data_IF_261643823565
#
_entry.id   IF_261643823565
#
_cell.length_a   1.000
_cell.length_b   1.000
_cell.length_c   1.000
_cell.angle_alpha   90.00
_cell.angle_beta   90.00
_cell.angle_gamma   90.00
#
_symmetry.space_group_name_H-M   'P 1'
#
loop_
_entity.id
_entity.type
_entity.pdbx_description
1 polymer ?
#
# COMPACT_ATOMS: atom_id res chain seq x y z
N UNK A 1 -7.39 1.61 23.44
CA UNK A 1 -6.97 2.52 22.49
C UNK A 1 -5.91 2.31 22.06
N UNK A 2 -5.32 1.98 20.62
CA UNK A 2 -4.29 2.01 19.73
C UNK A 2 -3.43 2.59 20.28
N UNK A 3 -1.86 1.95 20.07
CA UNK A 3 -0.49 2.62 20.19
C UNK A 3 -0.48 3.70 19.14
N UNK A 4 0.14 4.66 18.91
CA UNK A 4 0.52 5.75 18.27
C UNK A 4 2.35 5.10 17.54
N UNK A 5 2.15 5.17 16.29
CA UNK A 5 3.58 5.04 15.55
C UNK A 5 4.37 5.77 15.68
N UNK A 6 5.54 6.07 15.17
CA UNK A 6 6.49 6.86 15.03
C UNK A 6 6.34 8.10 14.71
N UNK A 7 5.04 8.39 14.14
CA UNK A 7 4.95 9.54 13.55
C UNK A 7 3.51 10.04 13.81
N UNK A 8 2.92 9.52 14.59
CA UNK A 8 1.88 10.07 16.35
C UNK A 8 0.99 9.70 15.24
N UNK A 9 0.45 9.11 14.12
CA UNK A 9 -0.66 8.61 13.74
C UNK A 9 -0.67 7.02 14.16
N UNK A 10 -2.16 6.20 14.00
CA UNK A 10 -2.42 4.82 14.80
C UNK A 10 -1.19 3.80 13.98
N UNK A 11 -0.46 2.53 14.86
CA UNK A 11 0.27 1.91 14.26
C UNK A 11 -0.22 0.87 13.81
N UNK A 12 -0.32 0.58 12.80
CA UNK A 12 -0.79 0.08 11.80
C UNK A 12 -0.72 -2.15 12.00
N UNK A 13 0.20 -2.41 12.60
CA UNK A 13 0.61 -3.39 12.56
C UNK A 13 -0.35 -4.15 14.04
N UNK A 14 -0.19 -3.40 15.23
CA UNK A 14 -1.60 -3.29 15.84
C UNK A 14 -2.89 -2.85 15.57
N UNK A 15 -3.31 -2.42 14.93
CA UNK A 15 -4.37 -2.31 14.52
C UNK A 15 -4.87 -3.91 13.31
N UNK A 16 -3.83 -4.00 12.54
CA UNK A 16 -3.84 -5.41 12.50
C UNK A 16 -4.27 -6.69 12.99
N UNK A 17 -3.49 -6.63 13.91
CA UNK A 17 -3.12 -7.58 15.23
C UNK A 17 -4.53 -7.75 16.03
N UNK A 18 -5.16 -6.53 15.95
CA UNK A 18 -6.61 -6.45 16.59
C UNK A 18 -7.39 -6.87 15.77
N UNK A 19 -7.71 -6.53 14.43
CA UNK A 19 -9.05 -7.02 13.84
C UNK A 19 -8.98 -8.42 13.20
N UNK A 20 -7.65 -9.26 13.59
CA UNK A 20 -7.26 -10.55 13.55
C UNK A 20 -7.93 -10.94 14.66
N UNK A 21 -7.67 -10.90 15.99
CA UNK A 21 -8.09 -11.10 16.76
C UNK A 21 -10.00 -10.59 17.26
N UNK A 22 -10.57 -9.81 15.86
CA UNK A 22 -11.90 -9.88 16.20
C UNK A 22 -12.62 -10.44 14.98
N UNK A 23 -11.57 -12.15 14.58
CA UNK A 23 -12.02 -12.84 13.40
C UNK A 23 -12.16 -12.24 11.70
N UNK A 24 -11.27 -11.24 11.59
CA UNK A 24 -11.29 -10.45 10.65
C UNK A 24 -10.11 -10.87 9.76
N UNK A 25 -10.33 -11.64 8.50
CA UNK A 25 -9.35 -12.12 7.84
C UNK A 25 -9.05 -11.47 6.79
N UNK A 26 -9.54 -10.37 6.17
CA UNK A 26 -8.91 -9.53 5.18
C UNK A 26 -8.81 -7.99 5.55
N UNK A 27 -8.20 -7.09 4.97
CA UNK A 27 -8.49 -5.39 4.94
C UNK A 27 -8.07 -4.80 3.61
N UNK A 28 -9.01 -4.70 3.08
CA UNK A 28 -9.21 -3.27 2.03
C UNK A 28 -9.02 -1.92 2.48
N UNK A 29 -7.54 -1.55 1.67
CA UNK A 29 -6.73 -0.43 2.37
C UNK A 29 -7.00 0.64 1.03
N UNK A 30 -8.09 1.38 0.80
CA UNK A 30 -8.12 2.58 -0.29
C UNK A 30 -7.79 3.90 -0.10
N UNK A 31 -7.41 4.11 0.97
CA UNK A 31 -6.96 5.71 1.77
C UNK A 31 -6.18 6.08 0.87
N UNK A 32 -5.82 7.50 1.38
CA UNK A 32 -4.56 7.97 0.83
C UNK A 32 -3.45 7.78 0.29
N UNK A 33 -2.11 8.44 -0.45
CA UNK A 33 -0.75 8.20 -0.70
C UNK A 33 -0.12 7.86 1.01
N UNK A 34 -0.66 8.63 1.46
CA UNK A 34 0.66 8.75 2.95
C UNK A 34 0.18 7.51 4.22
N UNK A 35 -1.49 6.74 4.25
CA UNK A 35 -1.79 5.64 4.58
C UNK A 35 -1.13 4.38 3.79
N UNK A 36 -1.26 4.46 2.09
CA UNK A 36 -0.37 3.49 1.45
C UNK A 36 1.05 3.37 1.76
N UNK A 37 1.49 4.50 1.80
CA UNK A 37 3.06 4.55 1.99
C UNK A 37 3.40 4.07 3.78
N UNK A 38 2.35 4.22 4.92
CA UNK A 38 2.64 3.89 6.09
C UNK A 38 2.46 2.08 6.06
N UNK A 39 1.21 1.51 5.58
CA UNK A 39 1.54 0.40 5.35
C UNK A 39 2.58 -0.52 4.53
N UNK A 40 2.80 0.32 3.65
CA UNK A 40 4.27 -0.86 2.98
C UNK A 40 4.95 -0.73 3.63
N UNK A 41 5.49 0.41 4.15
CA UNK A 41 6.71 0.51 5.11
C UNK A 41 6.44 -0.04 6.35
N UNK A 42 5.13 -0.05 7.37
CA UNK A 42 4.92 -1.23 8.47
C UNK A 42 4.92 -2.67 7.54
N UNK A 43 4.99 -2.70 6.44
CA UNK A 43 4.94 -4.26 5.55
C UNK A 43 3.79 -4.98 6.29
N UNK A 44 1.99 -4.65 6.35
CA UNK A 44 1.38 -5.19 6.95
C UNK A 44 0.69 -5.24 5.64
N UNK A 45 0.94 -5.15 4.30
CA UNK A 45 0.37 -5.30 3.22
C UNK A 45 1.11 -6.61 2.07
N UNK A 46 -0.10 -7.53 1.97
CA UNK A 46 0.22 -8.34 0.86
C UNK A 46 0.08 -8.64 -0.20
N UNK A 47 -0.76 -7.67 -0.39
CA UNK A 47 -1.37 -7.63 -2.08
C UNK A 47 -1.82 -6.46 -2.43
N UNK A 48 -0.88 -5.76 -3.73
CA UNK A 48 -1.57 -4.69 -4.32
C UNK A 48 -2.47 -4.43 -5.48
N UNK A 49 -3.45 -3.66 -5.53
CA UNK A 49 -4.06 -3.81 -6.69
C UNK A 49 -4.70 -2.47 -7.02
N UNK A 50 -3.82 -2.12 -8.48
CA UNK A 50 -3.61 -1.02 -9.09
C UNK A 50 -4.33 -0.72 -10.27
N UNK A 51 -4.96 0.69 -10.32
CA UNK A 51 -5.85 1.00 -11.25
C UNK A 51 -5.16 2.08 -12.07
N UNK A 52 -4.90 2.17 -13.21
CA UNK A 52 -4.23 3.12 -14.40
C UNK A 52 -5.13 3.59 -15.41
N UNK A 53 -5.83 4.90 -15.25
CA UNK A 53 -6.42 5.58 -16.73
C UNK A 53 -5.36 5.95 -17.36
N UNK A 54 -6.17 6.25 -18.39
CA UNK A 54 -5.47 6.94 -19.62
C UNK A 54 -5.23 8.09 -19.81
N UNK A 55 -4.71 8.74 -19.02
CA UNK A 55 -5.11 10.05 -17.90
C UNK A 55 -2.96 10.67 -18.31
N UNK A 56 -3.07 11.82 -18.31
CA UNK A 56 -1.46 12.49 -18.03
C UNK A 56 -2.25 13.84 -17.06
N UNK A 57 -1.79 13.84 -15.46
CA UNK A 57 -1.98 14.84 -14.86
C UNK A 57 -0.88 15.86 -15.08
N UNK A 58 0.27 15.42 -14.81
CA UNK A 58 1.61 16.56 -14.85
C UNK A 58 1.72 16.54 -12.86
N UNK A 59 2.46 17.41 -12.64
CA UNK A 59 3.11 18.58 -11.52
C UNK A 59 3.55 17.83 -10.64
N UNK A 60 4.56 18.66 -9.94
CA UNK A 60 5.60 18.40 -9.14
C UNK A 60 4.80 18.05 -7.65
N UNK A 61 4.15 18.13 -7.55
CA UNK A 61 2.97 18.44 -6.27
C UNK A 61 1.87 17.90 -6.30
N UNK A 62 1.73 16.55 -7.59
CA UNK A 62 0.34 15.43 -7.68
C UNK A 62 0.68 14.83 -6.96
N UNK A 63 -0.50 14.22 -6.55
CA UNK A 63 -0.57 13.08 -5.34
C UNK A 63 0.00 11.69 -5.86
N UNK A 64 0.86 11.38 -5.77
CA UNK A 64 1.23 10.04 -6.51
C UNK A 64 0.38 8.94 -5.71
N UNK A 65 0.95 7.51 -6.08
CA UNK A 65 -0.32 6.09 -5.57
C UNK A 65 0.55 6.05 -3.69
N UNK A 66 2.04 6.45 -3.85
CA UNK A 66 2.79 6.26 -2.37
C UNK A 66 3.19 8.04 -1.92
N UNK A 67 3.12 8.51 -1.22
CA UNK A 67 3.81 9.67 -0.02
C UNK A 67 4.99 9.19 1.14
N UNK A 68 5.69 10.07 1.42
CA UNK A 68 6.50 9.64 2.59
C UNK A 68 7.76 9.81 1.93
N UNK A 69 8.54 9.23 2.76
CA UNK A 69 10.05 9.48 2.25
C UNK A 69 11.08 8.27 1.27
N UNK A 70 9.76 7.70 1.18
CA UNK A 70 10.43 6.44 0.27
C UNK A 70 11.23 5.27 0.94
N UNK A 71 11.71 4.36 0.11
CA UNK A 71 12.90 3.56 0.32
C UNK A 71 14.47 4.23 -0.26
N UNK A 72 15.25 4.03 0.69
CA UNK A 72 16.20 4.55 0.28
C UNK A 72 17.41 4.11 0.89
N UNK A 73 18.21 3.23 0.22
CA UNK A 73 18.65 3.61 -0.95
C UNK A 73 17.93 2.49 -1.66
N UNK A 74 17.58 2.17 -3.20
CA UNK A 74 16.95 0.95 -4.64
C UNK A 74 16.89 0.04 -3.35
N UNK A 75 18.07 -0.44 -3.64
CA UNK A 75 18.20 -1.93 -2.67
C UNK A 75 17.63 -2.83 -1.40
N UNK A 76 16.31 -1.70 -0.41
CA UNK A 76 15.85 -1.39 -0.03
C UNK A 76 14.19 -1.56 0.01
N UNK A 77 14.07 -0.93 -1.06
CA UNK A 77 12.31 -1.28 -1.94
C UNK A 77 11.89 -2.54 -1.76
N UNK A 78 10.75 -2.86 -1.69
CA UNK A 78 9.92 -4.03 -1.25
C UNK A 78 9.66 -4.54 -2.32
N UNK A 79 10.21 -5.49 -2.91
CA UNK A 79 10.21 -6.14 -4.06
C UNK A 79 8.30 -6.51 -4.34
N UNK A 80 7.55 -6.74 -5.61
CA UNK A 80 6.63 -7.06 -6.32
C UNK A 80 6.87 -7.94 -6.85
N UNK A 81 5.55 -9.07 -7.09
CA UNK A 81 5.31 -9.91 -8.18
C UNK A 81 3.98 -9.40 -8.61
N UNK A 82 4.42 -9.20 -10.02
CA UNK A 82 2.92 -9.11 -11.13
C UNK A 82 1.96 -10.72 -11.18
N UNK A 83 0.95 -10.43 -10.52
CA UNK A 83 0.21 -11.85 -10.62
C UNK A 83 -0.86 -11.58 -11.77
N UNK A 84 -1.36 -10.70 -11.80
CA UNK A 84 -2.12 -10.15 -13.51
C UNK A 84 -2.27 -8.96 -13.89
N UNK A 85 -2.68 -8.51 -14.97
CA UNK A 85 -2.51 -7.70 -15.93
C UNK A 85 -4.02 -7.48 -16.74
N UNK A 86 -4.70 -7.28 -16.32
CA UNK A 86 -6.20 -6.86 -17.24
C UNK A 86 -6.61 -5.58 -17.98
N UNK A 87 -7.31 -5.41 -19.01
CA UNK A 87 -7.81 -4.24 -19.57
C UNK A 87 -8.90 -4.44 -19.03
N UNK A 88 -9.72 -3.11 -17.93
CA UNK A 88 -11.25 -2.72 -17.42
C UNK A 88 -11.31 -1.22 -18.32
N UNK A 89 -11.64 -1.73 -19.45
CA UNK A 89 -12.54 -0.63 -20.65
C UNK A 89 -11.25 0.33 -20.73
N UNK A 90 -11.25 1.64 -20.46
CA UNK A 90 -10.31 2.38 -20.89
C UNK A 90 -8.65 1.88 -20.09
N UNK A 91 -9.06 1.67 -19.01
CA UNK A 91 -8.06 1.74 -17.51
C UNK A 91 -7.35 -0.07 -17.75
N UNK A 92 -6.23 -0.18 -16.84
CA UNK A 92 -5.17 -0.88 -16.59
C UNK A 92 -5.34 -1.72 -15.25
N UNK A 93 -5.86 -2.87 -14.74
CA UNK A 93 -5.82 -3.26 -13.45
C UNK A 93 -4.36 -3.82 -13.11
N UNK A 94 -3.69 -4.09 -12.49
CA UNK A 94 -2.42 -4.46 -12.02
C UNK A 94 -2.84 -4.86 -10.66
N UNK A 95 -2.89 -6.82 -10.51
CA UNK A 95 -2.81 -7.02 -9.61
C UNK A 95 -1.04 -7.36 -8.92
N UNK A 96 -0.70 -7.36 -8.27
CA UNK A 96 0.59 -7.75 -7.46
C UNK A 96 0.74 -8.22 -6.42
N UNK A 97 1.62 -9.28 -6.10
CA UNK A 97 1.89 -9.66 -4.59
C UNK A 97 2.90 -8.84 -3.72
N UNK A 98 3.00 -8.95 -2.29
CA UNK A 98 4.26 -7.96 -2.04
C UNK A 98 4.89 -8.81 -0.97
N UNK A 99 5.47 -9.75 -1.34
CA UNK A 99 5.89 -11.00 -1.07
C UNK A 99 7.07 -10.50 0.34
N UNK A 100 6.74 -10.38 1.17
CA UNK A 100 7.63 -10.60 2.58
C UNK A 100 8.01 -11.93 2.95
N UNK A 101 9.20 -11.89 2.92
CA UNK A 101 9.66 -13.21 3.43
C UNK A 101 8.90 -13.29 5.05
N UNK A 102 8.14 -13.88 5.19
CA UNK A 102 7.58 -14.35 6.55
C UNK A 102 8.21 -15.53 7.43
#
# INVERSE_FOLDING_TARGET
>A
VLDRDSTGGVSLPALIDLLGKRDLQGVVLEGGPTLAWSAIRDGVVDQLVLYIAPMLVGGREATGWLAGSGFAPVGRAAPVEIVSIERLGPDVKVVADVHRDR
#
